data_IF_154877908862
#
_entry.id   IF_154877908862
#
_cell.length_a   1.000
_cell.length_b   1.000
_cell.length_c   1.000
_cell.angle_alpha   90.00
_cell.angle_beta   90.00
_cell.angle_gamma   90.00
#
_symmetry.space_group_name_H-M   'P 1'
#
loop_
_entity.id
_entity.type
_entity.pdbx_description
1 polymer ?
#
# COMPACT_ATOMS: atom_id res chain seq x y z
N UNK A 1 2.91 -9.66 -11.14
CA UNK A 1 3.32 -9.64 -9.20
C UNK A 1 4.23 -10.43 -8.95
N UNK A 2 3.36 -11.42 -8.80
CA UNK A 2 4.20 -13.29 -8.03
C UNK A 2 5.49 -13.41 -8.98
N UNK A 3 6.20 -13.38 -10.10
CA UNK A 3 6.86 -13.96 -10.34
C UNK A 3 8.23 -12.95 -9.87
N UNK A 4 8.20 -11.50 -9.96
CA UNK A 4 9.01 -10.58 -9.27
C UNK A 4 9.01 -10.43 -8.02
N UNK A 5 8.13 -11.23 -6.98
CA UNK A 5 8.19 -11.22 -5.80
C UNK A 5 8.93 -12.41 -5.30
N UNK A 6 9.23 -13.55 -6.37
CA UNK A 6 10.03 -15.05 -5.98
C UNK A 6 11.42 -14.71 -6.28
N UNK A 7 11.36 -13.91 -7.21
CA UNK A 7 12.72 -14.10 -8.09
C UNK A 7 13.59 -13.19 -7.97
N UNK A 8 12.59 -11.98 -7.53
CA UNK A 8 13.86 -10.41 -7.30
C UNK A 8 13.26 -9.74 -8.51
N UNK A 9 14.19 -8.66 -8.65
CA UNK A 9 15.04 -7.73 -9.69
C UNK A 9 15.49 -8.34 -10.53
N UNK A 10 15.91 -9.48 -10.70
CA UNK A 10 16.92 -10.33 -11.52
C UNK A 10 16.15 -10.92 -12.94
N UNK A 11 14.59 -11.30 -12.29
CA UNK A 11 13.92 -12.19 -12.97
C UNK A 11 13.64 -11.76 -14.69
N UNK A 12 14.00 -12.50 -15.59
CA UNK A 12 13.81 -12.25 -16.69
C UNK A 12 12.18 -11.58 -17.78
N UNK A 13 12.31 -10.99 -18.65
CA UNK A 13 11.09 -10.71 -19.14
C UNK A 13 9.98 -12.08 -20.06
N UNK A 14 11.10 -13.07 -20.69
CA UNK A 14 10.79 -14.14 -20.56
C UNK A 14 9.75 -15.10 -19.75
N UNK A 15 11.21 -15.19 -18.89
CA UNK A 15 10.16 -15.85 -17.34
C UNK A 15 8.87 -15.43 -16.97
N UNK A 16 9.06 -14.18 -17.25
CA UNK A 16 7.62 -13.62 -16.61
C UNK A 16 6.52 -13.83 -17.66
N UNK A 17 6.77 -13.82 -18.56
CA UNK A 17 5.59 -14.59 -20.00
C UNK A 17 5.37 -15.38 -19.77
N UNK A 18 6.36 -17.22 -19.57
CA UNK A 18 6.37 -18.20 -19.11
C UNK A 18 5.48 -18.19 -18.22
N UNK A 19 5.69 -17.67 -17.12
CA UNK A 19 4.60 -17.66 -15.49
C UNK A 19 2.98 -16.85 -16.12
N UNK A 20 3.32 -16.02 -16.74
CA UNK A 20 1.74 -15.58 -17.03
C UNK A 20 1.46 -16.14 -17.73
N UNK A 21 1.75 -17.51 -19.01
CA UNK A 21 1.21 -18.20 -19.97
C UNK A 21 0.52 -17.11 -21.43
N UNK A 22 1.82 -16.48 -20.87
CA UNK A 22 1.51 -15.59 -22.12
C UNK A 22 2.82 -15.38 -23.52
N UNK A 23 2.41 -14.95 -24.96
CA UNK A 23 3.47 -14.85 -25.52
C UNK A 23 4.88 -13.57 -24.89
N UNK A 24 5.81 -14.17 -25.21
CA UNK A 24 6.58 -13.13 -24.87
C UNK A 24 6.54 -11.73 -25.58
N UNK A 25 6.36 -11.67 -26.85
CA UNK A 25 6.18 -10.41 -27.77
C UNK A 25 4.60 -9.46 -27.43
N UNK A 26 3.99 -10.50 -26.99
CA UNK A 26 2.64 -9.74 -26.09
C UNK A 26 2.76 -8.92 -25.02
N UNK A 27 3.68 -9.42 -24.21
CA UNK A 27 4.34 -8.60 -23.06
C UNK A 27 4.76 -7.44 -23.11
N UNK A 28 5.86 -8.14 -24.34
CA UNK A 28 6.86 -6.50 -24.67
C UNK A 28 5.89 -5.66 -25.52
N UNK A 29 4.85 -6.12 -26.16
CA UNK A 29 3.80 -4.75 -26.81
C UNK A 29 3.22 -4.32 -25.91
N UNK A 30 2.70 -4.73 -24.66
CA UNK A 30 2.46 -4.02 -23.00
C UNK A 30 3.20 -3.20 -22.65
N UNK A 31 4.36 -3.63 -22.30
CA UNK A 31 5.81 -3.55 -21.38
C UNK A 31 6.96 -3.69 -22.23
N UNK A 32 7.24 -2.37 -22.78
CA UNK A 32 8.66 -2.76 -23.66
C UNK A 32 9.54 -2.60 -23.10
N UNK A 33 9.76 -1.97 -21.53
CA UNK A 33 10.99 -2.45 -20.74
C UNK A 33 10.43 -2.98 -19.43
N UNK A 34 11.25 -3.46 -18.79
CA UNK A 34 11.30 -4.47 -17.26
C UNK A 34 10.68 -2.77 -16.62
N UNK A 35 11.30 -2.20 -16.65
CA UNK A 35 10.89 -0.18 -15.93
C UNK A 35 9.56 -0.50 -16.26
N UNK A 36 9.28 -0.32 -17.44
CA UNK A 36 7.40 -0.03 -17.73
C UNK A 36 6.61 -0.92 -17.19
N UNK A 37 6.57 -2.40 -17.29
CA UNK A 37 6.40 -3.30 -16.90
C UNK A 37 5.92 -3.09 -14.78
N UNK A 38 7.45 -2.92 -14.40
CA UNK A 38 7.70 -2.28 -12.74
C UNK A 38 6.90 -1.08 -12.63
N UNK A 39 6.84 0.08 -13.12
CA UNK A 39 6.02 1.71 -13.36
C UNK A 39 4.25 1.02 -13.23
N UNK A 40 4.28 0.01 -14.06
CA UNK A 40 2.65 -0.33 -13.71
C UNK A 40 2.29 -1.26 -13.09
N UNK A 41 2.77 -2.17 -12.26
CA UNK A 41 2.36 -2.96 -11.17
C UNK A 41 2.68 -1.82 -10.25
N UNK A 42 3.38 -0.69 -9.94
CA UNK A 42 3.65 0.16 -8.77
C UNK A 42 2.46 0.92 -8.93
N UNK A 43 1.74 1.51 -10.00
CA UNK A 43 0.69 2.67 -9.91
C UNK A 43 -0.59 1.73 -9.60
N UNK A 44 -0.55 0.04 -10.47
CA UNK A 44 -1.87 -0.65 -10.05
C UNK A 44 -1.96 -0.28 -8.35
N UNK A 45 -1.14 -0.17 -7.58
CA UNK A 45 -0.62 -0.78 -6.36
C UNK A 45 -1.28 0.52 -5.64
N UNK A 46 -0.96 1.30 -6.17
CA UNK A 46 -1.40 2.86 -5.38
C UNK A 46 -2.75 3.04 -6.08
N UNK A 47 -3.12 2.37 -7.01
CA UNK A 47 -4.89 2.77 -7.68
C UNK A 47 -5.42 1.91 -6.32
N UNK A 48 -5.23 0.67 -6.18
CA UNK A 48 -5.74 -0.12 -4.75
C UNK A 48 -5.83 0.30 -3.23
N UNK A 49 -4.43 1.26 -3.54
CA UNK A 49 -4.83 1.50 -1.99
C UNK A 49 -5.48 2.73 -1.74
N UNK A 50 -5.42 4.23 -2.80
CA UNK A 50 -6.35 4.90 -2.92
C UNK A 50 -7.91 4.31 -2.99
N UNK A 51 -8.50 3.22 -3.67
CA UNK A 51 -9.49 2.52 -3.44
C UNK A 51 -9.67 2.09 -2.20
N UNK A 52 -8.74 1.56 -1.32
CA UNK A 52 -9.19 1.19 -0.01
C UNK A 52 -9.28 2.06 0.59
N UNK A 53 -8.33 3.27 0.66
CA UNK A 53 -8.94 4.73 1.55
C UNK A 53 -10.19 4.81 1.40
N UNK A 54 -10.47 5.23 0.23
CA UNK A 54 -12.08 5.81 -0.62
C UNK A 54 -13.20 4.89 0.52
N UNK A 55 -12.89 3.34 -0.09
CA UNK A 55 -13.74 2.45 0.83
C UNK A 55 -13.97 2.66 2.52
N UNK A 56 -13.18 3.08 3.33
CA UNK A 56 -12.67 2.91 4.31
C UNK A 56 -13.50 3.40 4.85
N UNK A 57 -13.68 5.31 3.98
CA UNK A 57 -14.20 6.17 4.21
C UNK A 57 -15.47 6.28 4.16
N UNK A 58 -15.93 5.62 2.75
CA UNK A 58 -17.51 5.65 2.65
C UNK A 58 -18.40 4.73 3.69
N UNK A 59 -17.16 3.56 4.55
CA UNK A 59 -17.78 2.88 5.22
C UNK A 59 -18.25 3.70 6.42
N UNK A 60 -17.25 4.65 7.02
CA UNK A 60 -17.48 5.50 8.10
C UNK A 60 -18.57 6.38 7.73
N UNK A 61 -18.69 6.82 6.84
CA UNK A 61 -19.83 7.76 6.37
C UNK A 61 -21.29 6.88 6.11
N UNK A 62 -21.38 5.72 6.07
CA UNK A 62 -22.17 4.96 6.28
C UNK A 62 -22.42 4.37 7.64
N UNK A 63 -21.52 5.15 8.72
CA UNK A 63 -21.76 4.84 9.87
C UNK A 63 -21.04 3.71 10.88
N UNK A 64 -19.99 3.36 10.20
CA UNK A 64 -19.17 2.15 10.97
C UNK A 64 -18.15 3.74 11.52
N UNK A 65 -17.31 2.73 12.72
CA UNK A 65 -16.51 3.66 13.49
C UNK A 65 -15.04 4.37 12.74
N UNK A 66 -15.04 4.69 12.73
CA UNK A 66 -13.83 5.78 11.98
C UNK A 66 -12.44 4.92 12.65
N UNK A 67 -12.39 5.24 13.79
CA UNK A 67 -10.99 3.92 14.25
C UNK A 67 -11.28 3.14 13.84
N UNK A 68 -12.22 2.06 13.47
CA UNK A 68 -11.90 0.37 12.92
C UNK A 68 -11.62 0.58 11.37
N UNK A 69 -12.16 2.03 10.73
CA UNK A 69 -11.82 1.59 9.54
C UNK A 69 -10.64 2.18 8.77
N UNK A 70 -10.03 3.04 9.95
CA UNK A 70 -8.35 3.54 9.66
C UNK A 70 -7.55 2.88 9.90
N UNK A 71 -8.24 1.30 11.21
CA UNK A 71 -7.01 0.09 11.48
C UNK A 71 -7.16 -0.78 10.53
N UNK A 72 -8.27 -1.17 9.79
CA UNK A 72 -8.35 -1.56 8.43
C UNK A 72 -7.36 -1.06 7.34
N UNK A 73 -7.73 0.14 6.99
CA UNK A 73 -6.94 0.60 6.40
C UNK A 73 -5.19 0.35 6.15
N UNK A 74 -4.65 0.66 7.48
CA UNK A 74 -3.50 0.74 7.60
C UNK A 74 -2.61 -1.05 7.70
N UNK A 75 -4.08 -1.98 8.36
CA UNK A 75 -3.73 -3.13 8.11
C UNK A 75 -3.46 -3.87 6.22
N UNK A 76 -4.29 -3.46 5.78
CA UNK A 76 -4.44 -3.71 4.37
C UNK A 76 -3.57 -2.86 3.92
N UNK A 77 -2.24 -1.62 3.83
CA UNK A 77 -1.70 -1.39 3.51
C UNK A 77 -0.33 -2.24 3.82
N UNK A 78 0.00 -2.57 5.15
CA UNK A 78 0.61 -3.38 5.16
C UNK A 78 0.60 -4.25 4.21
N UNK A 79 -0.03 -5.32 4.16
CA UNK A 79 0.23 -6.30 3.84
C UNK A 79 0.36 -5.93 2.26
N UNK A 80 -0.27 -5.20 1.44
CA UNK A 80 -0.05 -4.87 0.00
C UNK A 80 1.57 -4.48 -0.11
N UNK A 81 1.95 -3.56 0.85
CA UNK A 81 3.89 -3.45 0.82
C UNK A 81 4.22 -4.43 0.84
N UNK A 82 3.59 -5.54 1.53
CA UNK A 82 4.71 -6.77 2.17
C UNK A 82 4.92 -7.71 0.60
N UNK A 83 3.35 -7.65 0.30
CA UNK A 83 3.36 -8.33 -0.91
C UNK A 83 4.35 -7.82 -2.28
N UNK A 84 4.05 -6.07 -2.31
CA UNK A 84 4.90 -5.74 -3.16
C UNK A 84 6.51 -5.34 -2.91
N UNK A 85 7.44 -5.64 -1.98
CA UNK A 85 7.98 -5.49 -1.51
C UNK A 85 9.67 -5.33 -2.08
N UNK A 86 9.52 -6.37 -3.44
CA UNK A 86 10.14 -7.38 -4.20
C UNK A 86 9.91 -6.21 -5.52
N UNK A 87 8.51 -5.95 -5.59
CA UNK A 87 9.16 -4.79 -6.75
C UNK A 87 8.99 -3.36 -6.44
N UNK A 88 8.84 -2.95 -5.12
CA UNK A 88 9.46 -2.17 -5.06
C UNK A 88 11.04 -1.72 -4.93
N UNK A 89 11.74 -2.73 -4.36
CA UNK A 89 12.82 -2.74 -4.31
C UNK A 89 13.80 -2.80 -6.04
N UNK A 90 12.84 -3.89 -7.01
CA UNK A 90 12.96 -3.43 -8.10
C UNK A 90 13.02 -2.34 -8.98
N UNK A 91 12.01 -1.62 -8.40
CA UNK A 91 11.33 -0.06 -9.12
C UNK A 91 12.85 1.17 -8.16
N UNK A 92 13.35 0.55 -7.29
CA UNK A 92 14.52 1.29 -6.74
C UNK A 92 15.53 1.52 -7.11
N UNK A 93 16.01 0.05 -7.33
CA UNK A 93 16.99 -0.68 -8.21
C UNK A 93 17.15 0.04 -9.73
N UNK A 94 16.22 0.00 -10.13
CA UNK A 94 16.18 0.36 -11.57
C UNK A 94 16.17 1.84 -12.14
N UNK A 95 16.09 2.35 -11.36
CA UNK A 95 15.45 4.26 -11.06
C UNK A 95 14.33 4.96 -11.89
N UNK A 96 13.33 4.06 -11.65
CA UNK A 96 11.75 3.86 -12.13
C UNK A 96 11.35 5.23 -11.66
N UNK A 97 10.60 6.04 -11.52
CA UNK A 97 9.60 7.03 -10.76
C UNK A 97 8.59 6.83 -10.77
N UNK A 98 7.86 6.78 -9.68
CA UNK A 98 6.59 6.37 -9.09
C UNK A 98 5.55 7.63 -9.91
N UNK A 99 4.93 6.86 -11.02
CA UNK A 99 4.04 8.01 -11.74
C UNK A 99 2.46 7.42 -10.55
N UNK A 100 2.48 8.11 -9.68
CA UNK A 100 1.37 7.76 -8.62
C UNK A 100 1.47 9.29 -7.28
N UNK A 101 1.50 9.79 -8.13
CA UNK A 101 1.07 11.44 -7.78
C UNK A 101 -0.69 11.88 -7.40
N UNK A 102 -1.32 11.00 -8.26
CA UNK A 102 -2.95 11.39 -8.05
C UNK A 102 -3.60 10.36 -6.99
N UNK A 103 -3.26 8.97 -7.44
CA UNK A 103 -3.59 7.77 -6.33
C UNK A 103 -3.22 8.03 -4.89
N UNK A 104 -1.77 8.95 -4.97
CA UNK A 104 -1.27 9.39 -3.49
C UNK A 104 -2.16 10.30 -2.82
N UNK A 105 -2.53 10.87 -3.92
CA UNK A 105 -3.38 12.18 -3.20
C UNK A 105 -4.80 11.99 -2.76
N UNK A 106 -5.22 11.42 -3.71
CA UNK A 106 -6.66 10.30 -3.28
C UNK A 106 -6.89 9.87 -2.08
N UNK A 107 -5.86 8.68 -1.91
CA UNK A 107 -5.16 7.94 -0.99
C UNK A 107 -5.33 9.01 0.71
N UNK A 108 -4.49 10.43 0.20
CA UNK A 108 -4.35 11.06 1.78
C UNK A 108 -5.56 11.92 1.86
N UNK A 109 -6.01 12.54 0.79
CA UNK A 109 -7.32 12.85 1.19
C UNK A 109 -8.30 12.25 1.78
N UNK A 110 -8.67 11.02 1.24
CA UNK A 110 -9.56 9.64 2.12
C UNK A 110 -9.13 9.77 3.38
N UNK A 111 -7.98 9.28 3.89
CA UNK A 111 -7.43 9.57 4.61
C UNK A 111 -7.43 10.61 6.27
N UNK A 112 -6.97 11.88 5.36
CA UNK A 112 -7.33 13.03 5.95
C UNK A 112 -9.28 13.46 6.71
N UNK A 113 -9.56 12.67 5.66
CA UNK A 113 -11.46 13.05 5.92
C UNK A 113 -11.82 11.98 6.87
N UNK A 114 -11.31 11.10 7.37
CA UNK A 114 -11.44 9.59 7.84
C UNK A 114 -11.35 9.71 8.91
N UNK A 115 -9.96 10.87 9.49
CA UNK A 115 -9.56 10.64 10.85
C UNK A 115 -10.35 12.34 11.26
N UNK A 116 -10.43 13.38 10.53
CA UNK A 116 -11.25 14.34 10.94
C UNK A 116 -12.84 13.65 11.26
N UNK A 117 -13.51 12.61 10.58
CA UNK A 117 -14.82 12.10 11.47
C UNK A 117 -14.09 11.26 12.83
N UNK A 118 -13.17 10.65 12.52
CA UNK A 118 -12.64 10.16 13.97
C UNK A 118 -12.60 11.31 15.41
N UNK A 119 -11.97 12.27 14.84
CA UNK A 119 -11.93 13.60 15.91
C UNK A 119 -13.44 14.02 16.12
N UNK A 120 -14.68 14.25 15.32
CA UNK A 120 -15.67 14.32 15.44
C UNK A 120 -16.51 13.69 16.55
N UNK A 121 -16.54 12.22 16.28
CA UNK A 121 -16.90 10.86 17.11
C UNK A 121 -16.29 11.04 18.40
N UNK A 122 -14.76 11.39 18.56
CA UNK A 122 -13.86 10.95 19.47
C UNK A 122 -13.99 9.89 19.21
N UNK A 123 -13.41 8.72 18.82
CA UNK A 123 -13.08 7.82 18.09
C UNK A 123 -11.86 8.01 17.79
N UNK A 124 -10.89 8.80 17.60
CA UNK A 124 -9.66 8.69 17.35
C UNK A 124 -9.05 10.07 18.43
N UNK A 125 -8.10 10.33 19.06
CA UNK A 125 -7.41 11.39 19.43
C UNK A 125 -6.91 12.15 18.57
N UNK A 126 -7.29 13.91 19.28
CA UNK A 126 -7.06 14.72 18.50
C UNK A 126 -5.81 15.21 17.64
N UNK A 127 -4.78 14.54 19.08
CA UNK A 127 -3.38 15.05 18.18
C UNK A 127 -3.30 13.71 16.80
N UNK A 128 -3.77 13.22 16.72
CA UNK A 128 -3.76 11.64 15.68
C UNK A 128 -3.71 12.73 14.36
N UNK A 129 -2.72 12.85 13.20
CA UNK A 129 -2.83 13.50 12.09
C UNK A 129 -2.35 12.09 10.86
N UNK A 130 -2.90 12.32 9.50
CA UNK A 130 -2.35 11.79 8.49
C UNK A 130 -1.00 11.51 8.53
N UNK A 131 0.16 12.25 8.97
CA UNK A 131 1.53 12.42 8.86
C UNK A 131 1.77 11.45 10.07
N UNK A 132 1.16 11.14 11.32
CA UNK A 132 1.53 10.02 11.98
C UNK A 132 1.20 8.72 11.10
N UNK A 133 -0.03 8.35 10.22
CA UNK A 133 0.09 7.26 9.99
C UNK A 133 1.30 7.16 8.85
N UNK A 134 1.85 8.11 8.02
CA UNK A 134 2.57 8.02 7.75
C UNK A 134 3.94 7.32 8.23
N UNK A 135 4.22 7.97 9.22
CA UNK A 135 5.47 7.82 10.10
C UNK A 135 5.50 6.00 10.60
N UNK A 136 3.90 6.03 11.08
CA UNK A 136 3.59 4.46 11.37
C UNK A 136 4.16 3.55 10.10
N UNK A 137 3.51 4.04 8.85
CA UNK A 137 3.81 2.87 7.57
C UNK A 137 5.33 3.13 6.92
N UNK A 138 6.37 4.17 7.49
CA UNK A 138 8.08 4.44 7.64
C UNK A 138 8.47 3.24 8.24
N UNK A 139 8.01 3.29 9.55
CA UNK A 139 8.89 2.48 10.28
C UNK A 139 8.23 1.06 10.62
N UNK A 140 6.71 0.55 9.85
CA UNK A 140 6.66 -1.01 9.68
C UNK A 140 7.52 -2.00 9.23
N UNK A 141 7.55 -2.73 10.12
CA UNK A 141 8.77 -4.11 9.74
C UNK A 141 8.44 -4.93 8.33
N UNK A 142 7.81 -4.42 7.53
CA UNK A 142 7.40 -5.15 5.77
C UNK A 142 8.26 -6.58 5.87
N UNK A 143 9.67 -6.79 6.36
CA UNK A 143 10.40 -7.99 5.78
C UNK A 143 10.42 -8.82 7.15
N UNK A 144 9.58 -8.53 8.18
CA UNK A 144 9.61 -9.45 9.23
C UNK A 144 7.92 -10.37 9.21
N UNK A 145 8.17 -11.89 9.85
CA UNK A 145 6.97 -12.31 9.58
C UNK A 145 5.91 -11.94 10.13
N UNK A 146 4.36 -11.97 9.58
CA UNK A 146 3.17 -11.89 9.62
C UNK A 146 3.25 -11.20 11.23
N UNK A 147 3.23 -12.31 12.01
CA UNK A 147 2.67 -12.32 13.60
C UNK A 147 3.66 -11.38 14.38
N UNK A 148 4.41 -10.93 13.32
CA UNK A 148 5.71 -9.90 14.18
C UNK A 148 5.50 -8.45 13.90
N UNK A 149 4.66 -8.64 11.98
CA UNK A 149 4.38 -7.26 11.89
C UNK A 149 2.38 -6.84 12.75
N UNK A 150 1.72 -8.25 12.96
CA UNK A 150 0.48 -8.10 13.64
C UNK A 150 0.93 -7.12 15.66
N UNK A 151 1.98 -7.97 15.79
CA UNK A 151 2.41 -7.32 17.15
C UNK A 151 2.90 -6.12 17.24
N UNK A 152 3.58 -5.75 16.20
CA UNK A 152 4.19 -4.24 16.41
C UNK A 152 2.87 -3.26 16.12
N UNK A 153 1.81 -3.72 15.07
CA UNK A 153 0.86 -2.43 14.57
C UNK A 153 -0.12 -2.65 15.55
N UNK A 154 -0.24 -3.77 15.97
CA UNK A 154 -1.00 -3.35 17.65
C UNK A 154 -0.83 -2.75 18.81
N UNK A 155 0.64 -2.46 19.11
CA UNK A 155 1.52 -1.85 20.13
C UNK A 155 1.76 -0.29 19.77
N UNK A 156 1.69 -0.39 18.46
CA UNK A 156 1.45 0.81 17.54
C UNK A 156 0.63 1.64 17.94
N UNK A 157 -0.93 0.93 17.68
CA UNK A 157 -1.89 1.37 17.73
C UNK A 157 -2.22 1.81 18.88
N UNK A 158 -2.29 0.64 20.07
CA UNK A 158 -2.44 1.25 21.64
C UNK A 158 -1.55 2.52 21.88
N UNK A 159 -0.22 2.44 21.44
CA UNK A 159 0.29 4.15 22.14
C UNK A 159 -0.47 4.54 21.37
N UNK A 160 -0.68 5.12 20.10
CA UNK A 160 -1.52 6.64 18.97
C UNK A 160 -2.87 6.45 19.53
N UNK A 161 -3.27 5.47 20.25
CA UNK A 161 -4.94 5.32 20.24
C UNK A 161 -5.07 6.01 21.93
N UNK A 162 -4.13 6.14 22.63
CA UNK A 162 -4.46 6.47 24.01
C UNK A 162 -4.14 8.39 24.33
N UNK A 163 -4.87 8.72 25.25
CA UNK A 163 -4.93 9.95 25.69
C UNK A 163 -3.50 10.53 26.00
#
# INVERSE_FOLDING_TARGET
RQEIADRGPEVGMDDIASRAEVAVGTVYRHFPTKEALVSAIVSESMEQVADDAERCLSLCEAGEPARGQLVAFIEALITLSTENQAVLAAMEAIGASKGTDLAEARATTAIHRLIERGHDSSSIPRHVTVEDVYMLLATAPYGQPRIVRERWLNLMLTGLMTE
#
